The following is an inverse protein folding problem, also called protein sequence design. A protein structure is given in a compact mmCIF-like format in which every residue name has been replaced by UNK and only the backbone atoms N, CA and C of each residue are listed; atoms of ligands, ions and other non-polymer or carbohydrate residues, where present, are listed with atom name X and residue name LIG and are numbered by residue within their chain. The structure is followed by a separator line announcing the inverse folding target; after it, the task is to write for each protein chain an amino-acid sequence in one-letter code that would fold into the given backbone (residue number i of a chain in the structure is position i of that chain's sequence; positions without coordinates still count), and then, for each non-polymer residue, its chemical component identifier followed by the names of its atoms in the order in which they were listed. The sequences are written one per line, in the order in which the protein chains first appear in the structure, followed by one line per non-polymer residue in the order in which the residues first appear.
data_IF_515442847171
#
_entry.id   IF_515442847171
#
_cell.length_a   1.000
_cell.length_b   1.000
_cell.length_c   1.000
_cell.angle_alpha   90.00
_cell.angle_beta   90.00
_cell.angle_gamma   90.00
#
_symmetry.space_group_name_H-M   'P 1'
#
loop_
_entity.id
_entity.type
_entity.pdbx_description
1 polymer ?
#
# COMPACT_ATOMS: atom_id res chain seq x y z
N UNK A 1 79.17 27.95 -2.01
CA UNK A 1 77.67 28.49 -1.63
C UNK A 1 76.45 27.28 -2.37
N UNK A 2 75.89 26.62 -2.35
CA UNK A 2 75.66 25.74 -3.05
C UNK A 2 73.79 25.98 -2.32
N UNK A 3 73.02 26.15 -2.06
CA UNK A 3 71.54 26.83 -2.47
C UNK A 3 70.68 25.26 -2.79
N UNK A 4 70.66 24.49 -1.81
CA UNK A 4 69.60 23.46 -1.98
C UNK A 4 68.31 23.57 -1.82
N UNK A 5 67.40 23.52 -3.10
CA UNK A 5 66.05 23.52 -2.78
C UNK A 5 65.30 22.70 -2.57
N UNK A 6 64.45 22.90 -1.63
CA UNK A 6 63.62 21.67 -0.89
C UNK A 6 62.14 21.93 -1.71
N UNK A 7 61.94 20.79 -2.51
CA UNK A 7 60.50 21.31 -3.58
C UNK A 7 59.58 19.73 -2.36
N UNK A 8 58.47 21.17 -1.55
CA UNK A 8 57.46 20.07 -1.03
C UNK A 8 56.64 19.77 -1.82
N UNK A 9 56.38 18.39 -2.54
CA UNK A 9 55.01 18.10 -3.09
C UNK A 9 53.62 17.97 -1.98
N UNK A 10 52.94 18.61 -2.14
CA UNK A 10 51.71 19.04 -1.66
C UNK A 10 50.24 17.85 -2.60
N UNK A 11 50.77 16.52 -1.23
CA UNK A 11 49.47 15.30 -2.30
C UNK A 11 48.41 15.90 -1.71
N UNK A 12 47.25 16.41 -2.92
CA UNK A 12 46.40 16.44 -2.36
C UNK A 12 45.38 15.16 -2.74
N UNK A 13 45.21 14.52 -1.31
CA UNK A 13 44.35 13.42 -1.30
C UNK A 13 42.64 13.77 -1.43
N UNK A 14 42.42 13.30 -2.85
CA UNK A 14 40.79 13.24 -3.23
C UNK A 14 40.44 12.23 -2.49
N UNK A 15 39.54 12.76 -1.44
CA UNK A 15 38.53 12.24 -0.35
C UNK A 15 37.25 11.42 -1.53
N UNK A 16 37.34 10.79 -2.56
CA UNK A 16 36.39 9.89 -3.35
C UNK A 16 35.36 9.62 -1.73
N UNK A 17 33.91 10.68 -1.34
CA UNK A 17 33.30 9.78 -0.40
C UNK A 17 32.34 9.39 -1.54
N UNK A 18 32.46 7.94 -1.29
CA UNK A 18 31.49 7.47 -2.05
C UNK A 18 30.03 7.31 -1.63
N UNK A 19 28.85 8.31 -1.73
CA UNK A 19 27.88 7.92 -1.47
C UNK A 19 26.69 7.02 -2.00
N UNK A 20 27.31 5.83 -0.91
CA UNK A 20 26.63 4.68 -1.02
C UNK A 20 25.01 5.03 -0.93
N UNK A 21 24.29 4.77 -1.91
CA UNK A 21 22.70 4.82 -2.38
C UNK A 21 22.45 3.27 -2.04
N UNK A 22 22.00 3.72 -0.84
CA UNK A 22 21.14 2.30 0.33
C UNK A 22 19.88 2.54 -0.78
N UNK A 23 20.13 1.68 -1.48
CA UNK A 23 18.65 0.61 -2.69
C UNK A 23 17.73 0.02 -1.45
N UNK A 24 16.54 0.64 -0.96
CA UNK A 24 15.44 0.58 -0.16
C UNK A 24 14.79 -1.03 -1.14
N UNK A 25 15.02 -1.91 -0.82
CA UNK A 25 14.20 -3.40 -1.14
C UNK A 25 13.01 -2.85 -1.63
N UNK A 26 12.39 -3.45 -2.84
CA UNK A 26 11.24 -3.13 -3.77
C UNK A 26 10.60 -4.03 -3.05
N UNK A 27 9.37 -3.99 -2.28
CA UNK A 27 8.63 -4.95 -1.91
C UNK A 27 7.33 -5.01 -2.66
N UNK A 28 6.96 -4.13 -2.84
CA UNK A 28 5.62 -3.62 -3.80
C UNK A 28 5.74 -4.20 -5.10
N UNK A 29 4.78 -5.38 -5.87
CA UNK A 29 4.90 -5.55 -7.28
C UNK A 29 4.60 -4.58 -8.17
N UNK A 30 5.18 -4.20 -9.27
CA UNK A 30 4.56 -3.27 -10.07
C UNK A 30 3.31 -3.54 -10.54
N UNK A 31 2.98 -5.16 -10.56
CA UNK A 31 1.61 -5.90 -11.11
C UNK A 31 1.38 -7.04 -10.20
N UNK A 32 -0.21 -6.79 -10.04
CA UNK A 32 -0.91 -8.66 -9.83
C UNK A 32 -1.53 -9.03 -10.68
N UNK A 33 -1.47 -8.69 -12.17
CA UNK A 33 -1.98 -9.26 -13.34
C UNK A 33 -1.89 -10.94 -13.01
N UNK A 34 -2.85 -11.63 -12.68
CA UNK A 34 -2.97 -13.34 -12.87
C UNK A 34 -2.98 -13.64 -11.45
N UNK A 35 -2.50 -12.60 -10.31
CA UNK A 35 -2.30 -13.44 -9.07
C UNK A 35 -3.69 -13.42 -8.53
N UNK A 36 -3.69 -14.00 -7.43
CA UNK A 36 -5.29 -13.64 -6.21
C UNK A 36 -4.33 -12.62 -4.82
N UNK A 37 -5.03 -11.58 -4.84
CA UNK A 37 -5.05 -10.99 -3.50
C UNK A 37 -5.96 -11.05 -2.61
N UNK A 38 -5.52 -11.81 -1.30
CA UNK A 38 -6.61 -12.68 -0.18
C UNK A 38 -6.14 -11.10 0.74
N UNK A 39 -7.15 -10.67 0.90
CA UNK A 39 -7.43 -10.09 2.22
C UNK A 39 -8.17 -11.03 3.33
N UNK A 40 -7.47 -10.69 4.77
CA UNK A 40 -8.31 -11.34 6.21
C UNK A 40 -8.75 -9.90 6.73
N UNK A 41 -10.12 -9.82 6.55
CA UNK A 41 -9.94 -8.85 8.11
C UNK A 41 -10.90 -9.45 9.42
N UNK A 42 -10.70 -10.33 9.66
CA UNK A 42 -11.41 -11.13 10.82
C UNK A 42 -11.25 -10.76 12.02
N UNK A 43 -9.95 -9.93 12.16
CA UNK A 43 -9.58 -9.83 13.62
C UNK A 43 -8.90 -8.12 13.64
N UNK A 44 -10.37 -7.25 12.92
CA UNK A 44 -9.59 -5.96 12.28
C UNK A 44 -10.44 -5.19 13.62
N UNK A 45 -10.06 -3.62 13.54
CA UNK A 45 -10.86 -2.50 14.09
C UNK A 45 -11.34 -1.75 13.02
N UNK A 46 -12.72 -1.12 13.66
CA UNK A 46 -13.33 0.30 12.77
C UNK A 46 -13.82 1.07 13.48
N UNK A 47 -13.19 2.13 13.13
CA UNK A 47 -14.21 3.75 13.64
C UNK A 47 -14.87 4.50 12.28
N UNK A 48 -15.74 4.92 12.69
CA UNK A 48 -17.36 5.62 11.93
C UNK A 48 -17.28 7.07 12.48
N UNK A 49 -17.49 8.08 10.94
CA UNK A 49 -18.20 9.46 11.46
C UNK A 49 -19.23 9.64 10.29
N UNK A 50 -20.16 10.15 10.39
CA UNK A 50 -21.16 10.71 9.33
C UNK A 50 -20.40 11.39 8.53
N UNK A 51 -20.89 11.51 7.24
CA UNK A 51 -20.40 11.88 6.04
C UNK A 51 -20.49 13.85 5.90
N UNK A 52 -21.73 14.18 6.68
CA UNK A 52 -21.91 15.37 6.32
C UNK A 52 -20.47 15.74 7.81
N UNK A 53 -20.00 15.35 8.24
CA UNK A 53 -19.16 15.87 9.51
C UNK A 53 -19.47 15.31 10.73
N UNK A 54 -18.33 15.65 11.73
CA UNK A 54 -18.40 15.39 13.14
C UNK A 54 -17.04 14.51 13.49
N UNK A 55 -17.43 14.22 14.48
CA UNK A 55 -16.29 13.36 15.73
C UNK A 55 -16.17 11.67 14.82
N UNK A 56 -14.81 11.19 14.75
CA UNK A 56 -15.07 9.65 14.98
C UNK A 56 -15.42 9.59 15.98
N UNK A 57 -16.17 8.25 16.08
CA UNK A 57 -16.09 7.07 16.58
C UNK A 57 -15.13 6.72 17.83
N UNK A 58 -15.04 6.11 18.77
CA UNK A 58 -14.06 5.25 19.43
C UNK A 58 -13.69 4.22 18.26
N UNK A 59 -12.88 3.46 18.38
CA UNK A 59 -11.99 1.79 17.75
C UNK A 59 -12.57 1.01 18.15
N UNK A 60 -13.88 0.24 17.45
CA UNK A 60 -14.51 -0.98 18.17
C UNK A 60 -14.22 -2.01 17.10
N UNK A 61 -14.41 -3.38 17.49
CA UNK A 61 -13.93 -4.38 16.72
C UNK A 61 -14.76 -4.80 15.71
N UNK A 62 -14.33 -5.26 14.69
CA UNK A 62 -15.20 -5.52 13.51
C UNK A 62 -15.62 -6.81 13.86
N UNK A 63 -17.21 -6.55 13.85
CA UNK A 63 -17.94 -8.15 13.89
C UNK A 63 -17.99 -9.20 12.91
N UNK A 64 -17.64 -8.52 11.44
CA UNK A 64 -18.54 -9.15 9.82
C UNK A 64 -17.23 -9.65 9.40
N UNK A 65 -15.97 -9.23 9.82
CA UNK A 65 -14.81 -9.61 8.86
C UNK A 65 -15.02 -10.72 8.91
N UNK A 66 -14.07 -11.47 7.47
CA UNK A 66 -14.19 -12.23 6.96
C UNK A 66 -12.67 -12.52 5.74
N UNK A 67 -12.73 -13.50 4.95
CA UNK A 67 -11.30 -13.28 3.98
C UNK A 67 -12.21 -13.38 2.70
N UNK A 68 -11.31 -12.57 1.82
CA UNK A 68 -11.90 -12.24 0.83
C UNK A 68 -10.16 -12.29 -0.36
N UNK A 69 -10.84 -13.08 -1.19
CA UNK A 69 -10.26 -13.97 -2.07
C UNK A 69 -10.52 -12.28 -3.61
N UNK A 70 -9.59 -11.99 -4.14
CA UNK A 70 -9.43 -11.31 -5.23
C UNK A 70 -8.81 -11.56 -6.21
N UNK A 71 -9.22 -12.06 -7.76
CA UNK A 71 -8.15 -12.32 -8.62
C UNK A 71 -8.33 -11.23 -9.67
N UNK A 72 -7.04 -11.17 -9.82
CA UNK A 72 -6.68 -9.72 -10.74
C UNK A 72 -6.87 -10.31 -12.10
N UNK A 73 -7.52 -9.52 -13.09
CA UNK A 73 -6.94 -10.14 -14.65
C UNK A 73 -5.78 -8.95 -14.95
N UNK A 74 -5.51 -9.14 -16.16
CA UNK A 74 -4.10 -8.89 -16.89
C UNK A 74 -4.44 -7.35 -16.90
N UNK A 75 -5.12 -6.90 -16.42
CA UNK A 75 -5.20 -5.48 -16.28
C UNK A 75 -5.46 -4.68 -14.82
N UNK A 76 -4.22 -5.55 -13.82
CA UNK A 76 -4.60 -5.17 -12.85
C UNK A 76 -6.21 -4.96 -12.01
N UNK A 77 -7.34 -5.82 -12.60
CA UNK A 77 -8.88 -5.20 -12.56
C UNK A 77 -8.86 -6.90 -11.74
N UNK A 78 -10.12 -6.63 -10.78
CA UNK A 78 -10.87 -7.68 -10.43
C UNK A 78 -12.08 -6.56 -10.48
N UNK A 79 -13.39 -7.30 -11.31
CA UNK A 79 -14.68 -6.95 -11.81
C UNK A 79 -15.76 -8.16 -11.24
N UNK A 80 -16.73 -8.00 -10.35
CA UNK A 80 -17.62 -8.80 -9.78
C UNK A 80 -18.90 -8.03 -10.77
N UNK A 81 -19.49 -9.10 -11.14
CA UNK A 81 -21.11 -8.76 -11.66
C UNK A 81 -21.72 -9.26 -10.24
N UNK A 82 -22.34 -8.51 -9.76
CA UNK A 82 -22.96 -9.04 -8.02
C UNK A 82 -24.60 -9.36 -9.05
N UNK A 83 -25.37 -8.77 -10.05
CA UNK A 83 -26.31 -8.39 -10.94
C UNK A 83 -26.09 -7.67 -12.33
N UNK A 84 -26.68 -7.90 -13.18
CA UNK A 84 -26.01 -7.54 -14.43
C UNK A 84 -26.29 -6.05 -14.70
N UNK A 85 -26.51 -5.42 -13.73
CA UNK A 85 -26.80 -3.43 -13.61
C UNK A 85 -25.44 -3.29 -12.63
N UNK A 86 -25.25 -4.03 -11.61
CA UNK A 86 -23.73 -3.40 -11.14
C UNK A 86 -22.45 -4.27 -11.11
N UNK A 87 -21.66 -3.85 -12.25
CA UNK A 87 -20.53 -3.96 -12.04
C UNK A 87 -19.48 -3.05 -10.84
N UNK A 88 -19.02 -3.68 -10.04
CA UNK A 88 -18.05 -3.64 -9.18
C UNK A 88 -16.56 -3.53 -9.88
N UNK A 89 -15.54 -2.64 -9.31
CA UNK A 89 -14.22 -2.73 -10.27
C UNK A 89 -13.64 -2.16 -9.04
N UNK A 90 -12.37 -3.19 -8.60
CA UNK A 90 -11.40 -2.92 -7.90
C UNK A 90 -10.21 -2.95 -8.75
N UNK A 91 -9.38 -2.39 -8.38
CA UNK A 91 -8.09 -1.91 -9.41
C UNK A 91 -7.18 -1.66 -8.26
N UNK A 92 -5.92 -2.42 -8.74
CA UNK A 92 -4.45 -2.65 -7.78
C UNK A 92 -3.55 -1.47 -8.97
N UNK A 93 -3.16 -0.84 -7.51
CA UNK A 93 -1.84 0.50 -8.06
C UNK A 93 -1.09 0.44 -7.53
N UNK A 94 0.52 0.22 -7.68
CA UNK A 94 1.83 0.50 -6.70
C UNK A 94 1.95 2.21 -6.60
N UNK A 95 2.03 2.20 -5.42
CA UNK A 95 2.37 3.87 -4.52
C UNK A 95 3.96 4.32 -4.63
N UNK A 96 4.28 3.08 -3.88
CA UNK A 96 5.42 2.84 -3.27
C UNK A 96 7.16 2.06 -3.23
N UNK A 97 8.02 2.03 -2.74
CA UNK A 97 8.76 0.72 -3.02
C UNK A 97 7.83 -0.86 -2.10
N UNK A 98 7.29 -0.05 -0.65
CA UNK A 98 6.96 -1.00 -0.10
C UNK A 98 5.16 -0.87 0.11
N UNK A 99 4.57 -0.19 -0.88
CA UNK A 99 3.30 0.36 -0.97
C UNK A 99 2.01 -0.09 -1.77
N UNK A 100 0.99 -0.49 -1.83
CA UNK A 100 0.45 -0.29 -2.95
C UNK A 100 -0.92 0.12 -2.48
N UNK A 101 -2.04 0.26 -3.67
CA UNK A 101 -3.25 0.85 -3.04
C UNK A 101 -4.06 -0.18 -3.95
N UNK A 102 -5.60 -0.81 -3.67
CA UNK A 102 -6.50 -1.33 -3.98
C UNK A 102 -7.59 -0.13 -3.63
N UNK A 103 -8.27 0.18 -5.14
CA UNK A 103 -9.40 0.96 -5.32
C UNK A 103 -10.55 0.43 -5.10
N UNK A 104 -11.47 0.26 -4.79
CA UNK A 104 -13.11 -0.32 -5.19
C UNK A 104 -13.81 1.51 -5.13
N UNK A 105 -14.58 0.61 -6.46
CA UNK A 105 -15.67 1.82 -6.57
C UNK A 105 -17.26 1.24 -6.92
N UNK A 106 -18.57 1.16 -6.32
CA UNK A 106 -19.56 0.70 -6.62
C UNK A 106 -20.51 1.96 -6.91
N UNK A 107 -21.54 1.87 -7.35
CA UNK A 107 -22.61 2.98 -7.24
C UNK A 107 -23.30 3.47 -5.62
N UNK A 108 -22.82 2.88 -4.69
CA UNK A 108 -23.11 2.88 -3.28
C UNK A 108 -22.06 3.46 -1.89
N UNK A 109 -21.06 2.85 -2.87
CA UNK A 109 -20.18 2.67 -2.00
C UNK A 109 -18.59 2.84 -2.66
N UNK A 110 -17.55 3.26 -2.36
CA UNK A 110 -16.51 3.75 -2.40
C UNK A 110 -15.43 3.76 -1.34
N UNK A 111 -14.36 2.90 -1.73
CA UNK A 111 -13.14 2.64 -0.46
C UNK A 111 -12.10 2.33 -1.44
N UNK A 112 -10.83 2.46 -0.50
CA UNK A 112 -9.20 2.20 -1.04
C UNK A 112 -8.59 1.53 0.05
N UNK A 113 -7.96 0.16 -0.25
CA UNK A 113 -7.31 -0.38 0.61
C UNK A 113 -5.81 0.06 0.76
N UNK A 114 -5.42 0.24 1.31
CA UNK A 114 -3.65 0.74 1.57
C UNK A 114 -2.89 -0.66 2.18
N UNK A 115 -2.04 -0.77 1.52
CA UNK A 115 -1.26 -1.88 1.69
C UNK A 115 0.10 -1.18 1.63
N UNK A 116 0.52 -2.35 2.88
CA UNK A 116 2.06 -2.03 3.29
C UNK A 116 2.73 -3.30 3.41
N UNK A 117 3.56 -3.76 2.66
CA UNK A 117 4.66 -4.92 2.40
C UNK A 117 5.24 -5.25 3.08
N UNK A 118 5.12 -6.12 3.96
CA UNK A 118 6.36 -6.60 4.71
C UNK A 118 7.26 -7.72 3.95
N UNK A 119 6.77 -8.73 2.79
CA UNK A 119 7.53 -9.09 2.02
C UNK A 119 7.01 -8.95 0.69
N UNK A 120 7.51 -9.38 -0.08
CA UNK A 120 6.71 -9.33 -2.02
C UNK A 120 5.62 -9.83 -1.97
N UNK A 121 5.01 -10.70 -0.55
CA UNK A 121 3.66 -11.43 -1.35
C UNK A 121 3.03 -11.30 -0.27
N UNK A 122 3.63 -10.51 1.04
CA UNK A 122 2.35 -10.32 1.98
C UNK A 122 2.67 -9.02 3.43
N UNK A 123 1.88 -8.59 4.32
CA UNK A 123 1.80 -7.28 4.98
C UNK A 123 0.64 -6.88 5.41
N UNK A 124 0.78 -6.36 6.24
CA UNK A 124 -0.77 -5.42 6.55
C UNK A 124 -1.27 -4.51 5.72
N UNK A 125 -2.87 -4.59 5.82
CA UNK A 125 -3.86 -3.19 5.18
C UNK A 125 -4.18 -2.13 6.22
N UNK A 126 -4.67 -0.92 5.64
CA UNK A 126 -5.68 -0.77 5.95
C UNK A 126 -6.75 0.02 4.68
N UNK A 127 -7.99 0.63 5.33
CA UNK A 127 -9.34 0.52 4.21
C UNK A 127 -9.80 1.76 4.95
N UNK A 128 -9.71 2.85 3.91
CA UNK A 128 -10.88 3.93 4.48
C UNK A 128 -11.86 3.73 3.36
N UNK A 129 -13.46 4.60 4.11
CA UNK A 129 -14.43 3.98 2.56
C UNK A 129 -15.50 5.43 3.10
N UNK A 130 -16.74 5.27 2.12
CA UNK A 130 -17.50 5.64 2.11
C UNK A 130 -18.51 4.56 1.96
N UNK A 131 -19.57 4.60 3.12
CA UNK A 131 -20.88 3.46 2.62
C UNK A 131 -21.91 3.97 3.90
N UNK A 132 -23.14 3.35 3.18
CA UNK A 132 -24.24 3.75 3.83
C UNK A 132 -24.51 5.16 5.00
N UNK A 133 -24.08 6.10 4.06
CA UNK A 133 -24.17 7.45 5.00
C UNK A 133 -23.00 7.91 5.93
N UNK A 134 -21.67 6.63 5.53
CA UNK A 134 -20.56 6.83 6.89
C UNK A 134 -19.47 7.48 5.83
N UNK A 135 -18.54 8.12 6.58
CA UNK A 135 -17.52 7.35 6.30
C UNK A 135 -17.13 6.46 7.44
N UNK A 136 -15.64 5.85 6.97
CA UNK A 136 -15.02 4.83 7.68
C UNK A 136 -13.91 4.40 7.63
N UNK A 137 -12.71 3.91 8.64
CA UNK A 137 -11.33 3.58 8.85
C UNK A 137 -11.17 1.94 9.45
N UNK A 138 -10.81 1.34 8.88
CA UNK A 138 -10.55 0.03 9.42
C UNK A 138 -8.97 -0.51 9.40
N UNK A 139 -8.41 -0.98 10.07
CA UNK A 139 -6.92 -1.39 10.21
C UNK A 139 -6.94 -2.34 11.08
N UNK A 140 -5.69 -2.97 10.96
CA UNK A 140 -5.58 -4.70 11.33
C UNK A 140 -5.79 -5.97 10.27
N UNK A 141 -6.08 -5.50 9.32
CA UNK A 141 -6.33 -6.43 8.11
C UNK A 141 -4.71 -6.61 7.62
N UNK A 142 -4.72 -8.25 7.20
CA UNK A 142 -3.40 -8.91 6.54
C UNK A 142 -4.08 -9.22 5.36
N UNK A 143 -3.06 -9.18 4.47
CA UNK A 143 -3.21 -9.61 2.74
C UNK A 143 -1.97 -10.64 2.72
N UNK A 144 -1.97 -11.58 1.77
CA UNK A 144 -1.11 -11.99 1.00
C UNK A 144 -1.60 -12.33 -0.77
N UNK A 145 -0.68 -12.54 -1.44
CA UNK A 145 -0.61 -12.60 -2.63
C UNK A 145 -0.22 -13.66 -3.12
N UNK A 146 -1.06 -14.47 -3.72
CA UNK A 146 -0.64 -15.95 -4.62
C UNK A 146 -0.89 -15.83 -6.03
#
# INVERSE_FOLDING_TARGET
MTRTRISICLLTGLLLTGCSTVTVPELAPESVAGRIIRLDDRFTQICERPVEGGQWSAWTDFKYGCVFDFPFDANNQYRTALNPSETTCQTYKKTGPDSAEIYYESAESTHTCYLNFETPTSGTATKEGYGEGNVYKQRGMKFSIR
#
